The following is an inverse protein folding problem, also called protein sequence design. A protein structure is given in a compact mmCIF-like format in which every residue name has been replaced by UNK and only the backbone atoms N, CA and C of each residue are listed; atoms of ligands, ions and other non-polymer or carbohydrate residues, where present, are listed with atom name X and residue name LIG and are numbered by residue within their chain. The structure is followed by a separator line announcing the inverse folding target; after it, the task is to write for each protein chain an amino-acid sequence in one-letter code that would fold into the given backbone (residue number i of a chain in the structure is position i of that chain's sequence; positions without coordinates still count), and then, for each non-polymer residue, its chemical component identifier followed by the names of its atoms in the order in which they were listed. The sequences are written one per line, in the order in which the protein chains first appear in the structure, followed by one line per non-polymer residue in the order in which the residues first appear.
data_IF_665669567541
#
_entry.id   IF_665669567541
#
_cell.length_a   1.000
_cell.length_b   1.000
_cell.length_c   1.000
_cell.angle_alpha   90.00
_cell.angle_beta   90.00
_cell.angle_gamma   90.00
#
_symmetry.space_group_name_H-M   'P 1'
#
loop_
_entity.id
_entity.type
_entity.pdbx_description
1 polymer ?
#
# COMPACT_ATOMS: atom_id res chain seq x y z
N UNK A 1 21.76 4.23 8.27
CA UNK A 1 20.45 4.64 8.12
C UNK A 1 19.44 3.44 7.37
N UNK A 2 18.14 3.10 8.72
CA UNK A 2 17.51 2.22 8.55
C UNK A 2 16.77 2.19 6.92
N UNK A 3 16.22 1.53 6.41
CA UNK A 3 15.56 1.43 5.07
C UNK A 3 14.11 1.54 5.08
N UNK A 4 13.15 2.61 4.64
CA UNK A 4 11.94 2.46 4.73
C UNK A 4 11.08 1.59 4.32
N UNK A 5 11.48 1.11 3.38
CA UNK A 5 11.34 -0.21 2.06
C UNK A 5 12.11 -1.13 1.66
N UNK A 6 12.40 -2.64 2.18
CA UNK A 6 12.62 -3.55 1.59
C UNK A 6 12.40 -4.22 0.18
N UNK A 7 12.01 -3.43 -0.20
CA UNK A 7 10.51 -3.80 -1.68
C UNK A 7 11.37 -3.07 -2.14
N UNK A 8 12.17 -1.58 -1.94
CA UNK A 8 12.35 -0.30 -3.05
C UNK A 8 13.43 -0.57 -3.66
N UNK A 9 13.78 -1.97 -4.47
CA UNK A 9 14.99 -2.29 -5.37
C UNK A 9 14.61 -2.72 -6.60
N UNK A 10 14.86 -2.77 -7.78
CA UNK A 10 15.01 -3.61 -8.85
C UNK A 10 15.42 -5.17 -7.88
N UNK A 11 16.20 -5.21 -7.52
CA UNK A 11 16.47 -6.71 -7.39
C UNK A 11 15.65 -7.08 -6.43
N UNK A 12 14.57 -6.79 -5.66
CA UNK A 12 13.88 -6.78 -4.26
C UNK A 12 12.40 -7.19 -4.84
N UNK A 13 11.85 -6.00 -5.84
CA UNK A 13 11.22 -6.70 -6.69
C UNK A 13 11.00 -7.46 -8.21
N UNK A 14 12.01 -7.75 -8.67
CA UNK A 14 12.10 -8.54 -9.86
C UNK A 14 12.04 -9.88 -9.04
N UNK A 15 12.18 -10.29 -7.70
CA UNK A 15 12.25 -11.34 -6.75
C UNK A 15 11.14 -11.73 -6.69
N UNK A 16 10.03 -10.71 -6.14
CA UNK A 16 9.06 -10.51 -5.73
C UNK A 16 8.18 -11.32 -7.00
N UNK A 17 8.45 -10.65 -7.90
CA UNK A 17 7.60 -10.86 -9.27
C UNK A 17 8.23 -12.15 -9.88
N UNK A 18 9.08 -12.52 -9.95
CA UNK A 18 9.18 -13.94 -10.32
C UNK A 18 8.94 -14.92 -9.47
N UNK A 19 8.40 -15.04 -8.12
CA UNK A 19 7.86 -16.03 -7.38
C UNK A 19 6.39 -15.96 -7.79
N UNK A 20 6.33 -15.06 -8.28
CA UNK A 20 4.76 -15.05 -8.51
C UNK A 20 4.00 -15.29 -9.47
N UNK A 21 5.57 -15.48 -10.65
CA UNK A 21 5.39 -15.76 -12.20
C UNK A 21 4.65 -15.02 -12.49
N UNK A 22 5.16 -13.28 -12.33
CA UNK A 22 4.65 -12.23 -13.16
C UNK A 22 6.00 -11.01 -13.67
N UNK A 23 7.05 -11.87 -13.74
CA UNK A 23 8.36 -10.96 -13.90
C UNK A 23 8.12 -10.72 -15.53
N UNK A 24 7.51 -11.80 -16.32
CA UNK A 24 7.09 -11.05 -17.98
C UNK A 24 6.37 -10.29 -17.92
N UNK A 25 5.40 -10.38 -17.24
CA UNK A 25 3.89 -9.20 -17.21
C UNK A 25 4.22 -7.38 -17.16
N UNK A 26 5.19 -7.29 -16.16
CA UNK A 26 5.38 -5.86 -15.36
C UNK A 26 6.74 -5.36 -16.02
N UNK A 27 6.45 -4.35 -16.11
CA UNK A 27 7.74 -3.18 -16.72
C UNK A 27 8.54 -2.75 -15.48
N UNK A 28 9.19 -3.63 -15.15
CA UNK A 28 10.08 -2.56 -13.90
C UNK A 28 10.68 -0.74 -14.28
N UNK A 29 10.52 -0.41 -13.11
CA UNK A 29 10.79 1.11 -13.51
C UNK A 29 9.37 2.27 -13.59
N UNK A 30 8.96 1.07 -14.50
CA UNK A 30 7.63 1.85 -15.13
C UNK A 30 6.03 1.81 -14.07
N UNK A 31 6.11 1.05 -13.53
CA UNK A 31 4.97 0.44 -12.27
C UNK A 31 5.10 0.54 -10.99
N UNK A 32 6.68 0.02 -11.09
CA UNK A 32 6.98 0.16 -9.32
C UNK A 32 8.01 0.73 -8.76
N UNK A 33 7.58 1.26 -7.42
CA UNK A 33 8.79 2.10 -6.91
C UNK A 33 10.12 1.24 -6.63
N UNK A 34 11.36 1.79 -7.21
CA UNK A 34 12.66 1.13 -6.81
C UNK A 34 13.53 1.99 -6.33
N UNK A 35 13.22 2.79 -5.73
CA UNK A 35 14.22 3.54 -4.73
C UNK A 35 13.76 3.83 -3.67
N UNK A 36 14.13 3.88 -2.47
CA UNK A 36 13.83 3.57 -0.96
C UNK A 36 14.13 5.24 -0.34
N UNK A 37 14.66 6.07 -1.35
CA UNK A 37 14.92 7.28 -0.74
C UNK A 37 13.60 8.28 -1.17
N UNK A 38 12.73 7.80 -2.12
CA UNK A 38 11.81 8.52 -2.97
C UNK A 38 10.16 8.02 -1.60
N UNK A 39 10.67 6.57 -1.30
CA UNK A 39 9.57 5.82 -0.44
C UNK A 39 9.95 6.74 1.09
N UNK A 40 10.94 7.09 1.44
CA UNK A 40 11.16 7.71 2.77
C UNK A 40 10.83 9.24 2.73
N UNK A 41 10.73 9.70 1.57
CA UNK A 41 10.33 10.89 1.61
C UNK A 41 9.17 11.22 1.01
N UNK A 42 8.15 10.34 0.75
CA UNK A 42 7.07 10.19 0.93
C UNK A 42 6.54 10.08 2.37
N UNK A 43 6.97 9.21 3.04
CA UNK A 43 6.55 8.74 4.63
C UNK A 43 6.52 10.43 5.37
N UNK A 44 7.94 11.14 4.84
CA UNK A 44 8.54 12.19 5.76
C UNK A 44 7.07 13.42 5.56
N UNK A 45 7.61 13.98 3.65
CA UNK A 45 6.52 14.16 3.64
C UNK A 45 4.85 14.37 3.93
N UNK A 46 4.48 13.63 4.51
CA UNK A 46 2.81 13.50 4.45
C UNK A 46 2.92 12.94 5.70
N UNK A 47 3.96 13.22 6.82
CA UNK A 47 3.63 13.55 8.38
C UNK A 47 2.99 12.16 9.10
N UNK A 48 3.12 10.78 8.30
CA UNK A 48 1.87 10.04 8.55
C UNK A 48 2.51 9.23 10.25
N UNK A 49 1.66 8.99 10.98
CA UNK A 49 1.80 8.63 12.35
C UNK A 49 0.77 7.60 12.82
N UNK A 50 1.15 7.09 13.85
CA UNK A 50 -0.27 6.28 14.72
C UNK A 50 -1.24 6.42 14.58
N UNK A 51 -1.93 7.65 14.39
CA UNK A 51 -3.42 8.23 14.43
C UNK A 51 -4.11 7.82 12.92
N UNK A 52 -3.09 8.42 11.97
CA UNK A 52 -3.26 8.06 10.70
C UNK A 52 -4.30 6.61 9.99
N UNK A 53 -5.40 7.09 9.60
CA UNK A 53 -6.45 6.28 8.75
C UNK A 53 -5.50 6.25 7.45
N UNK A 54 -4.91 5.41 6.09
CA UNK A 54 -4.64 6.16 4.88
C UNK A 54 -5.38 5.50 3.96
N UNK A 55 -5.46 5.86 2.83
CA UNK A 55 -5.84 5.19 1.69
C UNK A 55 -5.24 5.50 0.79
N UNK A 56 -4.65 4.35 0.20
CA UNK A 56 -3.74 4.36 -0.23
C UNK A 56 -4.28 3.81 -2.09
N UNK A 57 -4.23 4.18 -3.06
CA UNK A 57 -4.33 3.82 -4.52
C UNK A 57 -3.10 3.10 -5.37
N UNK A 58 -3.26 1.77 -6.01
CA UNK A 58 -2.50 1.01 -6.58
C UNK A 58 -0.90 0.75 -5.65
N UNK A 59 -0.95 -0.19 -4.73
CA UNK A 59 -0.05 -0.52 -3.88
C UNK A 59 1.03 -0.88 -5.06
N UNK A 60 0.53 -1.49 -5.96
CA UNK A 60 1.55 -2.53 -6.35
C UNK A 60 2.05 -3.79 -5.78
N UNK A 61 3.05 -3.65 -5.84
CA UNK A 61 3.63 -5.18 -4.71
C UNK A 61 4.22 -4.67 -3.64
N UNK A 62 3.49 -3.82 -2.88
CA UNK A 62 3.28 -2.80 -1.91
C UNK A 62 4.66 -2.47 -0.95
N UNK A 63 5.09 -1.77 -1.88
CA UNK A 63 6.81 -0.96 -1.51
C UNK A 63 6.35 0.05 -1.00
N UNK A 64 5.71 1.34 -1.46
CA UNK A 64 4.97 1.84 0.04
C UNK A 64 4.45 1.69 0.77
N UNK A 65 3.45 0.72 0.74
CA UNK A 65 2.72 0.27 1.95
C UNK A 65 3.43 -0.30 3.41
N UNK A 66 4.34 -1.40 2.61
CA UNK A 66 5.03 -1.77 4.09
C UNK A 66 5.98 -0.71 4.65
N UNK A 67 5.84 0.36 4.03
CA UNK A 67 7.11 1.77 4.37
C UNK A 67 5.63 2.27 5.46
N UNK A 68 4.59 2.31 5.05
CA UNK A 68 3.14 3.15 5.83
C UNK A 68 2.86 2.04 7.32
N UNK A 69 2.35 0.80 6.75
CA UNK A 69 2.14 -0.03 7.84
C UNK A 69 2.55 0.76 9.11
N UNK A 70 3.77 0.22 9.55
CA UNK A 70 4.25 0.55 10.51
C UNK A 70 4.22 1.53 11.21
N UNK A 71 3.70 2.64 10.34
CA UNK A 71 3.87 4.09 10.98
C UNK A 71 2.31 4.71 10.86
N UNK A 72 1.26 3.81 10.75
CA UNK A 72 -0.04 4.19 10.53
C UNK A 72 -0.67 3.50 11.48
N UNK A 73 -2.15 3.89 11.83
CA UNK A 73 -3.17 3.42 12.36
C UNK A 73 -3.23 2.26 11.38
N UNK A 74 -3.73 2.77 10.26
CA UNK A 74 -4.48 1.60 9.63
C UNK A 74 -4.47 1.51 7.79
N UNK A 75 -4.11 0.59 7.20
CA UNK A 75 -3.85 0.87 5.39
C UNK A 75 -4.78 0.51 5.20
N UNK A 76 -5.93 0.98 3.92
CA UNK A 76 -6.78 0.72 3.01
C UNK A 76 -6.51 0.93 1.33
N UNK A 77 -5.83 0.16 1.37
CA UNK A 77 -4.90 0.03 -0.31
C UNK A 77 -6.16 -0.56 -1.01
N UNK A 78 -6.33 0.07 -1.81
CA UNK A 78 -7.27 -0.36 -3.24
C UNK A 78 -6.46 -0.75 -4.18
N UNK A 79 -6.42 -1.74 -5.07
CA UNK A 79 -5.67 -2.60 -6.00
C UNK A 79 -6.54 -3.15 -7.29
N UNK A 80 -6.55 -2.76 -8.91
CA UNK A 80 -7.63 -3.39 -9.65
C UNK A 80 -6.87 -4.67 -10.12
N UNK A 81 -5.45 -4.79 -10.60
CA UNK A 81 -4.78 -5.76 -11.54
C UNK A 81 -4.83 -6.96 -10.08
N UNK A 82 -5.62 -7.73 -10.76
CA UNK A 82 -5.95 -8.74 -9.73
C UNK A 82 -5.21 -9.77 -10.01
N UNK A 83 -3.83 -9.62 -10.44
CA UNK A 83 -2.66 -10.28 -10.38
C UNK A 83 -1.68 -10.00 -9.24
N UNK A 84 -2.22 -8.84 -8.42
CA UNK A 84 -1.54 -8.36 -6.98
C UNK A 84 -1.71 -8.46 -5.96
N UNK A 85 -3.03 -9.26 -5.49
CA UNK A 85 -3.54 -9.18 -4.26
C UNK A 85 -3.33 -10.49 -3.96
N UNK A 86 -2.56 -11.90 -4.65
CA UNK A 86 -1.86 -12.74 -4.12
C UNK A 86 -0.26 -12.39 -3.44
N UNK A 87 0.45 -11.38 -4.11
CA UNK A 87 1.55 -10.95 -3.85
C UNK A 87 1.49 -10.20 -2.84
N UNK A 88 0.58 -9.22 -2.27
CA UNK A 88 -0.19 -8.25 -1.06
C UNK A 88 -0.10 -8.78 0.19
N UNK A 89 -0.75 -10.48 0.05
CA UNK A 89 -1.18 -10.99 1.01
C UNK A 89 0.51 -11.36 1.14
N UNK A 90 1.76 -11.98 0.38
CA UNK A 90 2.69 -12.47 1.00
C UNK A 90 3.80 -11.03 1.36
N UNK A 91 3.61 -9.75 0.86
CA UNK A 91 4.57 -8.78 1.22
C UNK A 91 4.10 -7.85 2.65
N UNK A 92 2.85 -7.83 2.75
CA UNK A 92 2.32 -6.84 3.93
C UNK A 92 1.53 -8.49 5.03
N UNK A 93 2.34 -9.43 5.11
CA UNK A 93 2.03 -10.54 6.15
C UNK A 93 2.17 -10.48 7.33
N UNK A 94 3.40 -9.75 7.36
CA UNK A 94 3.53 -9.18 8.89
C UNK A 94 2.76 -8.10 9.66
N UNK A 95 1.99 -7.75 8.84
CA UNK A 95 0.91 -6.27 9.35
C UNK A 95 -0.45 -6.80 9.57
N UNK A 96 -1.21 -6.71 10.89
CA UNK A 96 -2.66 -6.51 11.12
C UNK A 96 -3.20 -5.60 10.79
N UNK A 97 -2.85 -4.01 10.76
CA UNK A 97 -3.67 -3.30 10.69
C UNK A 97 -3.68 -3.06 8.90
N UNK A 98 -3.49 -4.12 7.83
CA UNK A 98 -3.97 -3.76 6.64
C UNK A 98 -5.26 -4.59 6.31
N UNK A 99 -5.81 -3.39 4.90
CA UNK A 99 -6.80 -3.92 4.45
C UNK A 99 -6.84 -3.53 2.96
N UNK A 100 -6.87 -4.68 1.89
CA UNK A 100 -6.71 -4.40 0.57
C UNK A 100 -7.97 -4.47 0.04
N UNK A 101 -8.53 -3.94 -1.13
CA UNK A 101 -10.03 -4.12 -1.97
C UNK A 101 -9.55 -4.19 -3.65
N UNK A 102 -9.78 -5.20 -3.99
CA UNK A 102 -9.47 -5.68 -4.91
C UNK A 102 -10.59 -4.82 -6.18
N UNK A 103 -10.03 -3.95 -6.33
CA UNK A 103 -11.06 -3.21 -7.42
C UNK A 103 -11.01 -1.54 -8.21
N UNK A 104 -11.39 -0.81 -9.08
CA UNK A 104 -11.45 0.43 -8.68
C UNK A 104 -11.59 1.10 -8.05
N UNK A 105 -10.52 2.14 -8.04
CA UNK A 105 -10.49 3.01 -7.12
C UNK A 105 -11.72 4.02 -7.31
N UNK A 106 -11.90 4.21 -8.61
CA UNK A 106 -13.56 5.41 -8.91
C UNK A 106 -14.93 4.50 -8.34
N UNK A 107 -14.65 3.11 -7.86
CA UNK A 107 -15.94 2.86 -7.52
C UNK A 107 -15.87 2.32 -6.15
N UNK A 108 -15.10 2.94 -5.26
CA UNK A 108 -14.66 2.95 -3.85
C UNK A 108 -16.36 3.59 -3.50
N UNK A 109 -16.19 3.13 -2.55
CA UNK A 109 -17.94 3.24 -1.54
C UNK A 109 -17.90 3.38 -0.26
N UNK A 110 -18.89 3.80 0.68
CA UNK A 110 -18.90 3.81 2.10
C UNK A 110 -18.55 2.80 2.80
N UNK A 111 -19.24 1.55 2.23
CA UNK A 111 -18.97 0.19 2.87
C UNK A 111 -18.13 -0.08 2.88
N UNK A 112 -16.73 0.07 1.87
CA UNK A 112 -15.44 -0.51 1.66
C UNK A 112 -15.11 0.23 2.45
N UNK A 113 -14.91 2.23 2.67
CA UNK A 113 -14.44 2.61 4.03
C UNK A 113 -14.87 2.64 5.30
N UNK A 114 -15.99 1.37 5.59
CA UNK A 114 -16.74 1.25 6.87
C UNK A 114 -15.55 0.00 6.98
N UNK A 115 -15.82 -1.05 5.91
CA UNK A 115 -15.11 -2.52 6.13
C UNK A 115 -13.63 -2.37 6.78
N UNK A 116 -12.94 -0.86 5.97
CA UNK A 116 -11.62 -1.30 6.60
C UNK A 116 -11.15 0.02 7.96
N UNK A 117 -11.95 0.66 8.24
CA UNK A 117 -12.16 1.77 8.86
C UNK A 117 -12.76 1.75 9.90
N UNK A 118 -14.29 1.01 10.08
CA UNK A 118 -15.06 1.04 10.89
C UNK A 118 -16.05 2.30 10.66
N UNK A 119 -17.12 1.94 11.25
CA UNK A 119 -18.56 2.80 10.94
C UNK A 119 -18.55 4.23 11.59
N UNK A 120 -17.79 4.00 12.61
CA UNK A 120 -17.72 5.23 13.42
C UNK A 120 -17.06 6.23 12.90
N UNK A 121 -15.80 6.14 12.85
CA UNK A 121 -14.43 7.14 12.09
C UNK A 121 -15.00 7.55 10.72
N UNK A 122 -16.01 6.75 10.42
CA UNK A 122 -15.98 6.93 8.58
C UNK A 122 -16.95 8.19 8.61
N UNK A 123 -18.16 8.23 9.24
CA UNK A 123 -19.16 8.71 9.76
C UNK A 123 -19.29 9.82 10.16
N UNK A 124 -18.14 9.88 11.37
CA UNK A 124 -17.50 11.39 12.06
C UNK A 124 -16.41 12.12 10.98
N UNK A 125 -16.48 11.70 9.74
CA UNK A 125 -15.35 12.23 9.32
C UNK A 125 -13.93 12.08 9.47
N UNK A 126 -13.37 10.78 10.20
CA UNK A 126 -12.23 10.99 10.90
C UNK A 126 -11.35 10.07 9.96
N UNK A 127 -11.73 8.98 8.91
CA UNK A 127 -11.82 8.22 8.25
C UNK A 127 -12.02 7.80 6.31
N UNK A 128 -10.98 7.88 5.93
CA UNK A 128 -9.61 7.63 6.13
C UNK A 128 -9.23 9.57 5.88
N UNK A 129 -8.24 9.84 7.05
CA UNK A 129 -7.75 11.21 6.82
C UNK A 129 -6.54 11.71 5.95
N UNK A 130 -5.97 10.37 5.83
CA UNK A 130 -4.70 11.06 5.01
C UNK A 130 -5.04 9.94 3.34
N UNK A 131 -4.75 10.28 2.42
CA UNK A 131 -4.63 9.71 1.17
C UNK A 131 -3.14 10.09 0.93
N UNK A 132 -2.37 8.37 0.82
CA UNK A 132 -0.63 8.41 0.76
C UNK A 132 -0.77 7.57 -0.50
N UNK A 133 -0.34 8.15 -1.74
CA UNK A 133 0.14 6.90 -2.80
C UNK A 133 1.07 7.78 -3.85
N UNK A 134 1.55 6.88 -4.47
CA UNK A 134 2.52 7.15 -5.50
C UNK A 134 1.80 7.00 -7.07
#
# INVERSE_FOLDING_TARGET
MAIASHLASVGATRDVLSRHGLATKHSLGQNFLVNDAVIANICKLSEVCEEDNVLEVGPGIGTLTVALLPRAKHVLSIERDSDLPAVLDETCDDFDNFTLIGKDALRLNDDDLIAAFGKQAVEAGEAPNKFISN
#
